data_IF_631139457030
#
_entry.id   IF_631139457030
#
_cell.length_a   1.000
_cell.length_b   1.000
_cell.length_c   1.000
_cell.angle_alpha   90.00
_cell.angle_beta   90.00
_cell.angle_gamma   90.00
#
_symmetry.space_group_name_H-M   'P 1'
#
loop_
_entity.id
_entity.type
_entity.pdbx_description
1 polymer ?
#
# COMPACT_ATOMS: atom_id res chain seq x y z
N UNK A 1 2.84 -1.62 -15.06
CA UNK A 1 2.02 -0.93 -15.24
C UNK A 1 1.85 -0.18 -16.48
N UNK A 2 0.73 0.27 -17.20
CA UNK A 2 1.08 0.52 -18.40
C UNK A 2 1.03 2.46 -17.96
N UNK A 3 1.62 3.24 -18.75
CA UNK A 3 2.00 4.43 -18.94
C UNK A 3 -0.60 5.00 -18.11
N UNK A 4 -0.83 4.36 -19.09
CA UNK A 4 -2.45 4.90 -18.52
C UNK A 4 -2.97 4.31 -17.30
N UNK A 5 -2.97 3.49 -16.96
CA UNK A 5 -2.40 2.78 -15.42
C UNK A 5 -2.18 3.98 -14.27
N UNK A 6 -0.54 3.90 -14.96
CA UNK A 6 0.62 5.12 -13.56
C UNK A 6 -0.42 6.35 -13.60
N UNK A 7 -0.89 6.92 -14.03
CA UNK A 7 -1.75 7.60 -14.62
C UNK A 7 -3.05 8.09 -13.83
N UNK A 8 -3.48 6.90 -13.97
CA UNK A 8 -4.89 6.64 -13.11
C UNK A 8 -4.45 6.18 -11.71
N UNK A 9 -3.37 5.54 -11.19
CA UNK A 9 -3.08 5.72 -9.62
C UNK A 9 -2.91 6.81 -9.43
N UNK A 10 -2.26 7.64 -9.98
CA UNK A 10 -1.63 8.87 -9.17
C UNK A 10 -2.53 9.70 -9.20
N UNK A 11 -3.61 9.37 -9.98
CA UNK A 11 -5.07 10.45 -9.63
C UNK A 11 -5.90 9.90 -8.25
N UNK A 12 -5.77 8.60 -8.08
CA UNK A 12 -6.46 7.61 -7.12
C UNK A 12 -5.83 8.30 -6.41
N UNK A 13 -4.27 8.41 -6.01
CA UNK A 13 -3.60 8.58 -4.81
C UNK A 13 -3.68 10.00 -4.56
N UNK A 14 -3.60 10.81 -5.52
CA UNK A 14 -4.38 12.45 -5.16
C UNK A 14 -5.82 12.50 -4.51
N UNK A 15 -6.13 12.02 -5.12
CA UNK A 15 -7.41 11.93 -4.36
C UNK A 15 -8.07 11.52 -3.24
N UNK A 16 -7.37 10.25 -2.50
CA UNK A 16 -7.21 9.82 -1.59
C UNK A 16 -6.45 10.33 -0.18
N UNK A 17 -4.87 10.40 -0.65
CA UNK A 17 -4.34 10.99 0.21
C UNK A 17 -4.20 11.97 -0.08
N UNK A 18 -4.39 13.43 -0.73
CA UNK A 18 -4.11 15.03 -0.89
C UNK A 18 -5.73 15.20 -0.42
N UNK A 19 -6.46 14.82 -1.39
CA UNK A 19 -7.79 15.99 -0.55
C UNK A 19 -8.46 15.23 0.19
N UNK A 20 -8.52 13.93 0.52
CA UNK A 20 -9.15 13.61 1.45
C UNK A 20 -8.19 13.71 3.27
N UNK A 21 -7.46 13.22 3.07
CA UNK A 21 -6.15 13.08 4.10
C UNK A 21 -5.39 14.01 4.24
N UNK A 22 -5.61 15.33 3.31
CA UNK A 22 -4.80 16.40 3.48
C UNK A 22 -2.96 15.97 3.42
N UNK A 23 -2.30 15.39 2.60
CA UNK A 23 -1.04 14.83 2.69
C UNK A 23 -0.57 16.22 1.62
N UNK A 24 0.27 16.76 1.97
CA UNK A 24 1.06 17.63 0.76
C UNK A 24 1.25 16.79 -0.50
N UNK A 25 0.70 17.48 -1.75
CA UNK A 25 0.94 17.01 -3.25
C UNK A 25 2.72 16.14 -3.11
N UNK A 26 3.07 17.71 -2.73
CA UNK A 26 4.94 17.32 -2.69
C UNK A 26 5.46 15.88 -2.06
N UNK A 27 4.65 15.37 -1.17
CA UNK A 27 5.29 14.06 -0.54
C UNK A 27 4.52 13.12 -1.24
N UNK A 28 3.41 13.11 -1.45
CA UNK A 28 2.15 11.62 -2.29
C UNK A 28 3.24 11.24 -3.19
N UNK A 29 3.75 11.91 -4.34
CA UNK A 29 4.71 11.11 -5.22
C UNK A 29 6.11 11.44 -5.15
N UNK A 30 6.74 10.16 -5.55
CA UNK A 30 8.23 10.60 -4.70
C UNK A 30 8.69 9.68 -5.56
N UNK A 31 10.23 9.70 -5.37
CA UNK A 31 11.17 8.83 -6.13
C UNK A 31 11.05 7.62 -6.44
N UNK A 32 10.15 7.26 -5.41
CA UNK A 32 10.49 5.36 -5.07
C UNK A 32 9.21 5.11 -5.74
N UNK A 33 8.33 5.96 -6.64
CA UNK A 33 7.73 5.96 -7.90
C UNK A 33 8.22 5.41 -9.07
N UNK A 34 9.63 5.62 -9.56
CA UNK A 34 10.04 5.61 -10.69
C UNK A 34 11.31 4.45 -10.49
N UNK A 35 11.29 3.94 -9.22
CA UNK A 35 12.49 2.93 -8.59
C UNK A 35 12.67 1.98 -9.33
N UNK A 36 12.84 0.59 -10.00
CA UNK A 36 12.99 -0.41 -10.87
C UNK A 36 12.65 -1.69 -9.80
N UNK A 37 12.60 -1.52 -8.47
CA UNK A 37 12.57 -2.39 -7.20
C UNK A 37 11.20 -2.00 -6.55
N UNK A 38 10.23 -1.41 -7.88
CA UNK A 38 8.90 -1.10 -7.22
C UNK A 38 8.38 -1.27 -8.24
N UNK A 39 7.02 -2.13 -7.65
CA UNK A 39 6.11 -2.81 -8.32
C UNK A 39 4.72 -2.35 -8.20
N UNK A 40 4.02 -1.46 -8.68
CA UNK A 40 2.77 -0.98 -8.47
C UNK A 40 1.64 -2.03 -8.59
N UNK A 41 0.26 -1.69 -7.98
CA UNK A 41 -0.82 -2.86 -7.80
C UNK A 41 -1.94 -2.14 -8.13
N UNK A 42 -2.71 -2.23 -9.19
CA UNK A 42 -3.79 -2.24 -9.38
C UNK A 42 -4.67 -3.16 -9.41
N UNK A 43 -6.21 -2.46 -8.80
CA UNK A 43 -7.53 -3.48 -8.15
C UNK A 43 -8.42 -3.14 -9.41
N UNK A 44 -8.83 -3.16 -9.87
CA UNK A 44 -9.75 -3.05 -11.19
C UNK A 44 -11.12 -4.05 -10.99
N UNK A 45 -12.41 -3.04 -11.25
CA UNK A 45 -13.23 -3.40 -11.37
C UNK A 45 -13.92 -2.92 -12.62
N UNK A 46 -14.43 -3.97 -13.86
CA UNK A 46 -13.79 -3.89 -15.14
C UNK A 46 -13.30 -3.29 -15.79
N UNK A 47 -12.86 -2.11 -16.19
CA UNK A 47 -11.75 -1.26 -16.85
C UNK A 47 -12.00 -0.43 -15.70
N UNK A 48 -12.11 0.01 -14.55
CA UNK A 48 -12.06 1.08 -13.89
C UNK A 48 -11.09 1.13 -12.80
N UNK A 49 -10.09 1.31 -12.72
CA UNK A 49 -8.97 1.42 -11.67
C UNK A 49 -9.96 1.71 -9.83
N UNK A 50 -9.70 1.11 -9.25
CA UNK A 50 -10.63 1.45 -8.22
C UNK A 50 -10.32 0.99 -6.86
N UNK A 51 -8.37 0.14 -6.59
CA UNK A 51 -7.82 0.30 -5.66
C UNK A 51 -6.38 0.31 -6.18
N UNK A 52 -4.99 0.92 -5.46
CA UNK A 52 -3.95 0.42 -5.86
C UNK A 52 -2.94 0.54 -4.59
N UNK A 53 -1.88 0.13 -4.29
CA UNK A 53 -1.03 -0.10 -3.79
C UNK A 53 0.73 -0.28 -4.32
N UNK A 54 1.93 -0.39 -3.85
CA UNK A 54 3.01 -0.39 -4.36
C UNK A 54 3.46 -1.04 -3.35
N UNK A 55 4.90 -1.62 -3.75
CA UNK A 55 5.27 -2.65 -3.22
C UNK A 55 6.87 -2.20 -3.29
N UNK A 56 7.49 -1.89 -2.42
CA UNK A 56 8.98 -1.15 -2.38
C UNK A 56 10.24 -2.01 -1.73
N UNK A 57 11.90 -1.49 -1.65
CA UNK A 57 12.42 -2.53 -1.44
C UNK A 57 12.25 -4.01 -2.12
N UNK A 58 11.78 -4.57 -3.18
CA UNK A 58 11.72 -5.94 -3.46
C UNK A 58 13.07 -6.51 -3.67
N UNK A 59 14.53 -5.33 -3.69
CA UNK A 59 15.57 -6.48 -3.74
C UNK A 59 16.05 -6.63 -2.08
N UNK A 60 15.20 -6.34 -0.93
CA UNK A 60 15.43 -6.92 -0.15
C UNK A 60 15.35 -7.52 0.88
N UNK A 61 15.80 -7.82 1.98
CA UNK A 61 15.19 -8.97 3.07
C UNK A 61 13.86 -8.32 3.36
N UNK A 62 13.39 -7.35 4.01
CA UNK A 62 12.11 -6.63 4.16
C UNK A 62 11.10 -5.89 3.25
N UNK A 63 10.50 -6.09 2.85
CA UNK A 63 9.45 -5.51 1.46
C UNK A 63 8.61 -4.36 2.39
N UNK A 64 7.96 -3.75 1.48
CA UNK A 64 7.09 -2.55 2.07
C UNK A 64 6.02 -2.49 1.42
N UNK A 65 4.91 -2.52 1.67
CA UNK A 65 3.41 -2.07 1.47
C UNK A 65 3.17 -0.87 1.39
N UNK A 66 3.19 0.24 0.54
CA UNK A 66 2.52 1.62 0.36
C UNK A 66 1.74 2.32 -0.22
N UNK A 67 1.57 3.50 -0.56
CA UNK A 67 0.31 4.23 -1.36
C UNK A 67 -0.91 2.95 -1.00
N UNK A 68 -1.23 2.35 -0.23
CA UNK A 68 -2.52 2.01 -0.21
C UNK A 68 -4.13 3.11 -0.53
N UNK A 69 -4.61 2.48 -1.80
CA UNK A 69 -5.96 3.43 -1.49
C UNK A 69 -6.46 2.96 -2.05
N UNK A 70 -7.88 3.12 -1.80
CA UNK A 70 -9.48 2.16 -2.30
C UNK A 70 -10.25 3.73 -2.60
N UNK A 71 -10.92 3.65 -3.76
CA UNK A 71 -11.89 4.71 -4.22
C UNK A 71 -12.92 4.42 -2.98
N UNK A 72 -12.95 5.81 -3.22
CA UNK A 72 -14.21 6.57 -1.65
C UNK A 72 -15.45 5.66 -2.07
N UNK A 73 -16.01 5.50 -3.06
CA UNK A 73 -17.23 4.25 -3.76
C UNK A 73 -17.47 3.09 -3.64
N UNK A 74 -16.03 2.55 -3.51
CA UNK A 74 -15.69 1.16 -3.23
C UNK A 74 -15.60 0.75 -1.89
N UNK A 75 -15.37 1.37 -0.77
CA UNK A 75 -14.97 1.10 0.74
C UNK A 75 -16.05 0.00 1.32
N UNK A 76 -15.67 -0.95 1.91
CA UNK A 76 -16.61 -1.05 3.07
C UNK A 76 -17.33 -2.65 2.15
N UNK A 77 -16.31 -2.91 1.27
CA UNK A 77 -17.28 -4.02 0.76
C UNK A 77 -15.77 -5.07 0.45
N UNK A 78 -15.16 -5.25 0.81
CA UNK A 78 -13.35 -6.13 0.88
C UNK A 78 -12.54 -5.71 0.14
N UNK A 79 -12.79 -4.92 -0.74
CA UNK A 79 -11.12 -4.95 -1.24
C UNK A 79 -9.88 -4.42 -0.95
N UNK A 80 -9.85 -3.54 -0.08
CA UNK A 80 -8.64 -3.89 1.17
C UNK A 80 -7.79 -4.98 1.09
N UNK A 81 -9.02 -6.12 1.79
CA UNK A 81 -8.51 -7.27 1.96
C UNK A 81 -8.08 -7.98 0.63
N UNK A 82 -8.71 -8.10 -0.46
CA UNK A 82 -8.10 -8.56 -1.21
C UNK A 82 -7.17 -8.05 -2.34
N UNK A 83 -7.06 -6.62 -1.82
CA UNK A 83 -5.79 -5.85 -2.75
C UNK A 83 -4.68 -5.98 -1.70
N UNK A 84 -4.48 -6.19 -0.17
CA UNK A 84 -3.54 -7.08 0.27
C UNK A 84 -2.84 -7.99 0.02
N UNK A 85 -4.10 -9.29 0.15
CA UNK A 85 -4.01 -10.57 -0.03
C UNK A 85 -3.11 -10.54 -1.60
N UNK A 86 -3.78 -9.87 -2.71
CA UNK A 86 -3.72 -9.88 -4.17
C UNK A 86 -1.57 -9.33 -3.94
N UNK A 87 -1.23 -8.05 -3.16
CA UNK A 87 -0.16 -7.70 -2.62
C UNK A 87 0.85 -8.93 -2.45
N UNK A 88 0.49 -9.61 -1.12
CA UNK A 88 1.46 -10.83 -0.67
C UNK A 88 1.25 -11.69 -1.78
N UNK A 89 0.66 -12.43 -2.79
CA UNK A 89 0.79 -13.11 -3.68
C UNK A 89 1.65 -13.43 -4.97
N UNK A 90 1.61 -11.60 -5.41
CA UNK A 90 2.69 -11.33 -6.62
C UNK A 90 3.76 -11.24 -5.88
N UNK A 91 3.96 -10.85 -4.55
CA UNK A 91 5.49 -10.38 -3.71
C UNK A 91 5.50 -12.16 -3.80
N UNK A 92 5.01 -12.86 -3.41
CA UNK A 92 5.45 -14.37 -3.16
C UNK A 92 5.75 -14.82 -4.35
N UNK A 93 5.00 -14.42 -5.66
CA UNK A 93 5.42 -15.64 -6.88
C UNK A 93 6.58 -14.21 -7.68
N UNK A 94 6.89 -13.33 -7.53
CA UNK A 94 7.53 -12.83 -7.48
C UNK A 94 9.43 -13.09 -7.11
N UNK A 95 9.67 -13.45 -5.98
CA UNK A 95 10.49 -13.48 -5.10
C UNK A 95 10.92 -14.46 -5.06
N UNK A 96 9.68 -15.77 -4.52
CA UNK A 96 9.94 -17.34 -4.25
C UNK A 96 10.47 -17.64 -3.48
N UNK A 97 10.55 -16.77 -2.34
CA UNK A 97 10.89 -17.39 -0.99
C UNK A 97 10.38 -16.72 0.29
N UNK A 98 10.77 -16.93 1.65
CA UNK A 98 10.44 -16.76 3.04
C UNK A 98 10.47 -15.06 2.66
N UNK A 99 9.39 -14.24 3.25
CA UNK A 99 9.44 -12.72 3.25
C UNK A 99 9.17 -12.21 4.48
N UNK A 100 9.84 -11.44 4.74
CA UNK A 100 9.21 -10.04 5.71
C UNK A 100 8.52 -8.94 4.71
N UNK A 101 7.20 -8.65 5.21
CA UNK A 101 6.31 -7.77 5.09
C UNK A 101 6.27 -6.67 5.70
N UNK A 102 6.70 -4.92 5.69
CA UNK A 102 6.25 -4.38 6.61
C UNK A 102 5.75 -3.04 6.34
N UNK A 103 4.66 -2.80 6.88
CA UNK A 103 3.79 -1.32 6.45
C UNK A 103 3.71 -0.79 7.29
N UNK A 104 3.45 0.72 7.24
CA UNK A 104 3.16 1.82 8.41
C UNK A 104 2.21 2.17 8.03
N UNK A 105 0.91 1.91 8.95
CA UNK A 105 -0.02 1.58 9.27
C UNK A 105 -0.91 2.95 9.84
N UNK A 106 -1.64 3.53 9.04
CA UNK A 106 -2.64 4.74 9.81
C UNK A 106 -3.13 4.12 11.19
N UNK A 107 -3.08 4.61 12.36
CA UNK A 107 -3.54 4.17 13.69
C UNK A 107 -4.96 3.77 13.56
N UNK A 108 -6.06 4.43 12.66
CA UNK A 108 -6.97 3.74 12.66
C UNK A 108 -6.83 2.36 11.75
N UNK A 109 -6.19 2.22 10.75
CA UNK A 109 -6.32 0.72 10.76
C UNK A 109 -5.32 -0.19 10.59
N UNK A 110 -5.31 0.11 12.18
CA UNK A 110 -4.14 -1.16 12.81
C UNK A 110 -5.25 -2.32 13.08
N UNK A 111 -6.61 -2.39 13.62
CA UNK A 111 -7.30 -3.44 13.76
C UNK A 111 -7.36 -4.32 12.01
N UNK A 112 -7.03 -3.49 11.09
CA UNK A 112 -7.92 -4.41 9.81
C UNK A 112 -6.66 -5.21 9.92
N UNK A 113 -5.41 -4.28 9.48
CA UNK A 113 -4.28 -4.98 9.10
C UNK A 113 -3.91 -6.20 9.85
N UNK A 114 -4.28 -6.29 11.75
CA UNK A 114 -3.88 -7.29 12.55
C UNK A 114 -5.01 -8.42 12.02
N UNK A 115 -5.93 -7.84 11.33
CA UNK A 115 -7.00 -8.92 10.66
C UNK A 115 -6.43 -10.03 10.01
N UNK A 116 -5.59 -9.28 9.16
CA UNK A 116 -4.66 -10.22 8.34
C UNK A 116 -3.71 -10.50 8.57
N UNK A 117 -3.37 -10.49 9.81
CA UNK A 117 -2.17 -11.43 10.22
C UNK A 117 -0.85 -10.37 10.61
N UNK A 118 -1.23 -8.86 10.12
CA UNK A 118 -0.05 -8.09 10.44
C UNK A 118 0.33 -7.96 11.79
N UNK A 119 1.12 -7.20 12.86
CA UNK A 119 1.61 -7.17 13.40
C UNK A 119 2.58 -5.39 13.64
N UNK A 120 1.72 -5.64 15.20
CA UNK A 120 2.49 -4.26 15.64
C UNK A 120 3.84 -4.22 15.89
N UNK A 121 5.22 -3.57 15.05
CA UNK A 121 6.73 -3.66 15.62
C UNK A 121 6.96 -3.28 16.97
N UNK A 122 6.84 -2.54 17.58
CA UNK A 122 7.06 -2.13 18.39
C UNK A 122 5.78 -1.08 19.19
N UNK A 123 5.61 0.00 20.30
CA UNK A 123 4.40 0.38 20.74
C UNK A 123 5.17 2.45 19.97
N UNK A 124 5.63 2.47 19.18
CA UNK A 124 6.35 3.79 18.68
C UNK A 124 5.39 4.33 17.75
N UNK A 125 4.55 5.11 18.27
CA UNK A 125 3.60 6.27 17.20
C UNK A 125 4.60 6.88 16.78
N UNK A 126 4.42 7.57 15.75
CA UNK A 126 5.04 8.73 14.46
C UNK A 126 4.41 9.40 13.60
N UNK A 127 4.99 10.40 13.40
CA UNK A 127 4.28 11.21 12.38
C UNK A 127 4.59 10.92 11.10
N UNK A 128 3.61 10.39 9.65
CA UNK A 128 4.19 10.78 8.34
C UNK A 128 3.19 11.27 7.95
N UNK A 129 3.40 12.46 7.18
CA UNK A 129 2.48 13.17 6.18
C UNK A 129 2.14 14.41 7.41
N UNK A 130 1.95 14.29 8.75
CA UNK A 130 1.43 14.94 9.51
C UNK A 130 0.17 14.09 10.14
N UNK A 131 -0.37 12.82 10.04
CA UNK A 131 -0.49 11.82 10.40
C UNK A 131 -0.12 10.57 11.14
N UNK A 132 -0.87 9.92 12.36
CA UNK A 132 -0.05 9.06 13.11
C UNK A 132 -0.46 7.49 12.51
N UNK A 133 1.33 7.01 12.32
CA UNK A 133 1.21 6.17 11.84
C UNK A 133 1.92 4.87 13.37
N UNK A 134 1.89 3.75 12.63
CA UNK A 134 2.91 2.50 13.69
C UNK A 134 3.21 1.70 12.39
N UNK A 135 4.50 1.33 12.46
CA UNK A 135 4.99 0.20 11.97
C UNK A 135 3.92 -1.44 12.19
N UNK A 136 3.64 -1.77 11.35
CA UNK A 136 3.19 -3.90 11.61
C UNK A 136 4.15 -4.66 10.26
N UNK A 137 4.22 -5.72 10.59
CA UNK A 137 4.84 -6.72 9.70
C UNK A 137 4.04 -7.84 9.96
N UNK A 138 4.15 -8.58 8.96
CA UNK A 138 3.72 -10.18 8.76
C UNK A 138 4.94 -10.79 8.12
N UNK A 139 5.00 -11.92 8.27
CA UNK A 139 6.22 -12.89 7.76
C UNK A 139 5.12 -13.81 6.94
N UNK A 140 5.55 -13.89 5.23
CA UNK A 140 4.92 -14.97 4.05
C UNK A 140 5.87 -15.77 3.83
N UNK A 141 5.09 -17.32 3.65
CA UNK A 141 6.35 -18.01 3.04
C UNK A 141 5.66 -18.40 1.64
#
# INVERSE_FOLDING_TARGET
MSLKSQFLSHSLRIEVFVKEQNVPIELELDEKDHNKNTVHIGYFSDDKLIGVARLIDMDKDVIHIGRVAIDKEYRGRGIGRELINGCENITQQILKRKIIIELSAQIQAGKFYESLGYNQVNDTIYLDAGIEHVDMRKEIN
#
